data_IF_641190009727
#
_entry.id   IF_641190009727
#
_cell.length_a   1.000
_cell.length_b   1.000
_cell.length_c   1.000
_cell.angle_alpha   90.00
_cell.angle_beta   90.00
_cell.angle_gamma   90.00
#
_symmetry.space_group_name_H-M   'P 1'
#
loop_
_entity.id
_entity.type
_entity.pdbx_description
1 polymer ?
#
# COMPACT_ATOMS: atom_id res chain seq x y z
N UNK A 1 15.14 -2.28 -2.26
CA UNK A 1 15.03 -1.20 -3.72
C UNK A 1 16.14 -0.36 -2.62
N UNK A 2 17.35 -0.42 -3.84
CA UNK A 2 18.58 0.52 -3.58
C UNK A 2 17.55 2.10 -2.63
N UNK A 3 18.37 2.49 -1.54
CA UNK A 3 17.71 3.93 -1.63
C UNK A 3 18.17 5.18 -2.82
N UNK A 4 17.31 5.37 -3.65
CA UNK A 4 17.83 6.60 -4.55
C UNK A 4 19.01 7.54 -3.99
N UNK A 5 20.01 7.71 -5.03
CA UNK A 5 21.39 8.68 -4.83
C UNK A 5 20.73 9.97 -4.07
N UNK A 6 20.54 10.30 -3.09
CA UNK A 6 20.72 12.01 -2.33
C UNK A 6 21.21 12.79 -3.03
N UNK A 7 20.97 14.12 -3.57
CA UNK A 7 22.08 14.96 -3.80
C UNK A 7 23.21 15.06 -2.44
N UNK A 8 24.22 15.94 -2.46
CA UNK A 8 25.16 15.89 -1.43
C UNK A 8 24.88 16.49 -0.37
N UNK A 9 23.78 17.90 -0.47
CA UNK A 9 23.16 18.68 -0.05
C UNK A 9 21.83 18.56 0.24
N UNK A 10 21.34 17.22 0.09
CA UNK A 10 20.32 16.88 0.58
C UNK A 10 19.78 17.44 1.99
N UNK A 11 20.74 16.95 2.82
CA UNK A 11 20.25 17.22 4.35
C UNK A 11 20.58 18.83 4.88
N UNK A 12 21.57 19.60 4.21
CA UNK A 12 21.03 20.93 4.63
C UNK A 12 19.96 21.61 3.90
N UNK A 13 19.59 20.93 2.53
CA UNK A 13 18.30 21.65 2.00
C UNK A 13 17.19 21.02 2.81
N UNK A 14 17.11 19.71 3.46
CA UNK A 14 15.90 19.38 4.11
C UNK A 14 16.03 20.23 5.57
N UNK A 15 16.93 20.52 6.36
CA UNK A 15 17.08 20.92 7.71
C UNK A 15 16.48 22.84 7.33
N UNK A 16 17.10 23.11 6.29
CA UNK A 16 16.25 24.63 6.20
C UNK A 16 14.58 24.78 5.70
N UNK A 17 14.59 23.66 5.34
CA UNK A 17 13.26 23.64 4.79
C UNK A 17 12.13 22.61 5.46
N UNK A 18 13.03 22.29 7.12
CA UNK A 18 11.77 21.20 7.84
C UNK A 18 10.61 21.40 7.83
N UNK A 19 9.87 22.12 8.17
CA UNK A 19 8.51 22.41 8.81
C UNK A 19 7.88 22.57 7.32
N UNK A 20 8.11 22.88 5.99
CA UNK A 20 7.63 22.81 5.15
C UNK A 20 7.33 21.47 4.78
N UNK A 21 8.83 20.69 4.60
CA UNK A 21 8.66 19.86 3.95
C UNK A 21 7.62 18.60 4.94
N UNK A 22 7.74 18.99 5.97
CA UNK A 22 7.21 17.99 7.21
C UNK A 22 5.47 18.44 6.88
N UNK A 23 5.33 19.52 6.92
CA UNK A 23 3.61 20.08 6.77
C UNK A 23 3.42 18.97 5.28
N UNK A 24 3.91 19.50 3.86
CA UNK A 24 3.77 18.86 3.02
C UNK A 24 3.81 17.08 3.12
N UNK A 25 4.81 15.83 3.42
CA UNK A 25 4.39 14.81 3.64
C UNK A 25 3.96 14.71 4.39
N UNK A 26 3.18 15.19 6.05
CA UNK A 26 2.45 15.40 6.50
C UNK A 26 0.87 15.05 6.46
N UNK A 27 0.47 16.45 5.57
CA UNK A 27 -0.90 16.18 4.97
C UNK A 27 -1.10 15.32 4.05
N UNK A 28 -0.26 15.05 3.37
CA UNK A 28 -0.48 13.78 2.41
C UNK A 28 -0.74 12.90 3.54
N UNK A 29 0.10 12.20 4.08
CA UNK A 29 -0.61 10.67 4.78
C UNK A 29 -1.44 11.03 5.56
N UNK A 30 -1.74 11.80 6.47
CA UNK A 30 -3.38 12.37 6.87
C UNK A 30 -4.51 12.21 5.99
N UNK A 31 -4.22 13.07 4.90
CA UNK A 31 -5.63 12.61 4.03
C UNK A 31 -5.71 11.69 3.43
N UNK A 32 -4.44 10.74 2.92
CA UNK A 32 -4.50 9.36 2.26
C UNK A 32 -4.96 8.24 3.25
N UNK A 33 -4.21 8.58 4.36
CA UNK A 33 -5.36 7.87 5.05
C UNK A 33 -6.63 7.82 5.89
N UNK A 34 -7.27 9.33 5.71
CA UNK A 34 -8.74 9.22 5.69
C UNK A 34 -9.09 8.67 4.76
N UNK A 35 -8.70 9.40 3.60
CA UNK A 35 -9.19 8.41 2.46
C UNK A 35 -9.09 7.22 2.24
N UNK A 36 -8.39 6.51 2.79
CA UNK A 36 -8.19 5.03 2.44
C UNK A 36 -9.84 4.58 4.19
N UNK A 37 -9.92 5.09 5.10
CA UNK A 37 -11.05 4.72 5.41
C UNK A 37 -12.47 5.06 5.13
N UNK A 38 -12.29 6.32 4.70
CA UNK A 38 -13.67 6.62 3.99
C UNK A 38 -14.18 6.07 3.28
N UNK A 39 -13.30 5.53 1.83
CA UNK A 39 -13.28 5.26 0.58
C UNK A 39 -13.50 3.30 0.87
N UNK A 40 -13.07 2.92 1.74
CA UNK A 40 -13.01 1.51 1.91
C UNK A 40 -13.72 1.57 2.88
N UNK A 41 -14.60 2.11 3.59
CA UNK A 41 -15.75 1.69 4.77
C UNK A 41 -14.96 1.01 6.20
N UNK A 42 -14.01 1.38 6.11
CA UNK A 42 -12.68 0.38 7.43
C UNK A 42 -11.99 1.65 8.26
N UNK A 43 -12.07 1.07 9.00
CA UNK A 43 -10.56 1.75 10.73
C UNK A 43 -9.10 1.26 9.84
N UNK A 44 -8.48 1.91 10.59
CA UNK A 44 -6.87 1.96 9.81
C UNK A 44 -6.06 0.78 9.77
N UNK A 45 -6.58 0.25 11.49
CA UNK A 45 -6.32 -1.54 11.42
C UNK A 45 -6.51 -2.56 10.64
N UNK A 46 -7.84 -2.65 10.18
CA UNK A 46 -8.71 -2.99 8.86
C UNK A 46 -7.85 -2.54 7.42
N UNK A 47 -7.66 -1.42 7.27
CA UNK A 47 -6.78 -1.14 5.87
C UNK A 47 -4.99 -1.86 6.04
N UNK A 48 -4.61 -1.62 6.83
CA UNK A 48 -3.37 -2.19 7.30
C UNK A 48 -3.53 -3.31 7.38
N UNK A 49 -4.47 -4.46 7.30
CA UNK A 49 -4.39 -5.56 7.82
C UNK A 49 -4.27 -6.00 5.59
N UNK A 50 -5.79 -5.73 5.65
CA UNK A 50 -6.07 -5.47 4.18
C UNK A 50 -5.21 -5.62 3.21
N UNK A 51 -3.98 -4.42 2.85
CA UNK A 51 -2.78 -4.17 3.03
C UNK A 51 -1.69 -5.02 3.05
N UNK A 52 -1.28 -5.52 4.01
CA UNK A 52 -0.93 -6.94 4.32
C UNK A 52 -0.83 -7.95 3.30
N UNK A 53 -2.06 -8.41 3.55
CA UNK A 53 -2.55 -9.48 3.30
C UNK A 53 -2.29 -9.74 2.08
N UNK A 54 -2.74 -8.58 0.88
CA UNK A 54 -2.81 -8.39 -0.28
C UNK A 54 -0.90 -8.39 -0.92
N UNK A 55 0.13 -7.56 -0.10
CA UNK A 55 1.34 -7.87 -0.44
C UNK A 55 1.78 -9.20 -0.12
N UNK A 56 1.45 -10.22 0.92
CA UNK A 56 1.67 -11.50 1.28
C UNK A 56 0.96 -12.23 0.17
N UNK A 57 0.05 -12.19 -0.29
CA UNK A 57 -0.63 -12.86 -1.98
C UNK A 57 -0.18 -13.04 -3.01
N UNK A 58 0.91 -11.61 -3.22
CA UNK A 58 1.78 -11.73 -4.32
C UNK A 58 2.89 -11.87 -4.00
N UNK A 59 3.91 -11.74 -3.26
CA UNK A 59 5.15 -11.57 -2.11
C UNK A 59 6.48 -12.32 -2.92
N UNK A 60 5.72 -13.60 -3.43
CA UNK A 60 6.93 -14.84 -4.31
C UNK A 60 6.90 -14.29 -5.66
N UNK A 61 5.87 -13.51 -6.11
CA UNK A 61 6.02 -12.62 -7.26
C UNK A 61 6.98 -11.62 -7.71
N UNK A 62 6.59 -10.81 -6.78
CA UNK A 62 7.80 -9.59 -6.33
C UNK A 62 9.16 -9.91 -5.85
N UNK A 63 9.99 -10.98 -6.26
CA UNK A 63 11.10 -10.51 -5.06
C UNK A 63 12.23 -9.76 -5.62
N UNK A 64 12.48 -9.14 -4.87
CA UNK A 64 13.76 -7.91 -4.96
C UNK A 64 14.53 -7.79 -6.26
N UNK A 65 14.40 -7.10 -7.31
CA UNK A 65 15.14 -6.78 -8.73
C UNK A 65 14.50 -7.91 -9.44
N UNK A 66 13.27 -8.05 -9.46
CA UNK A 66 12.33 -8.71 -10.37
C UNK A 66 11.51 -7.49 -11.12
N UNK A 67 11.71 -7.48 -12.75
CA UNK A 67 11.35 -6.57 -13.61
C UNK A 67 9.84 -6.84 -13.33
N UNK A 68 8.98 -5.96 -13.05
CA UNK A 68 7.88 -5.34 -12.92
C UNK A 68 6.87 -5.65 -14.12
N UNK A 69 6.80 -6.00 -15.27
CA UNK A 69 6.72 -6.60 -16.93
C UNK A 69 7.02 -7.91 -17.13
N UNK A 70 7.32 -8.92 -15.85
CA UNK A 70 7.35 -10.75 -16.19
C UNK A 70 6.58 -10.91 -14.90
N UNK A 71 5.51 -9.75 -13.85
CA UNK A 71 4.76 -10.37 -13.39
C UNK A 71 3.50 -10.59 -13.57
N UNK A 72 2.86 -9.58 -14.68
CA UNK A 72 1.47 -9.12 -15.54
C UNK A 72 1.37 -10.35 -16.48
N UNK A 73 0.06 -10.58 -17.13
CA UNK A 73 0.04 -10.72 -18.65
C UNK A 73 -0.11 -9.86 -19.25
N UNK A 74 -0.51 -10.31 -20.66
CA UNK A 74 -0.75 -9.13 -21.67
C UNK A 74 -1.91 -8.31 -21.57
N UNK A 75 -2.61 -8.56 -20.56
CA UNK A 75 -3.58 -7.15 -20.06
C UNK A 75 -3.56 -6.58 -18.36
N UNK A 76 -2.18 -6.63 -18.54
CA UNK A 76 -1.47 -5.92 -17.47
C UNK A 76 -2.05 -6.48 -15.63
N UNK A 77 -2.92 -7.89 -15.88
CA UNK A 77 -2.93 -8.37 -14.65
C UNK A 77 -2.02 -9.47 -14.01
N UNK A 78 -2.26 -9.73 -12.61
CA UNK A 78 -1.72 -10.88 -12.04
C UNK A 78 -2.59 -12.01 -11.99
N UNK A 79 -2.21 -13.39 -12.98
CA UNK A 79 -2.59 -14.53 -13.18
C UNK A 79 -3.08 -15.35 -11.74
N UNK A 80 -4.26 -15.50 -12.10
CA UNK A 80 -4.89 -16.34 -10.91
C UNK A 80 -4.31 -17.24 -10.06
N UNK A 81 -3.35 -18.03 -11.03
CA UNK A 81 -2.45 -19.25 -10.34
C UNK A 81 -1.01 -19.11 -9.77
N UNK A 82 -1.18 -17.54 -9.34
CA UNK A 82 0.31 -16.77 -9.01
C UNK A 82 0.06 -16.11 -7.84
N UNK A 83 -1.86 -16.12 -7.42
CA UNK A 83 -2.25 -15.38 -5.97
C UNK A 83 -2.07 -16.58 -5.28
N UNK A 84 -1.22 -16.44 -3.59
CA UNK A 84 -1.21 -17.39 -3.03
C UNK A 84 -1.97 -17.01 -1.64
N UNK A 85 -3.05 -17.84 -1.19
CA UNK A 85 -3.46 -17.54 -0.27
C UNK A 85 -2.86 -17.58 0.92
N UNK A 86 -2.84 -17.21 2.22
CA UNK A 86 -2.21 -16.77 3.39
C UNK A 86 -2.75 -17.62 4.96
N UNK A 87 -1.72 -18.38 5.67
CA UNK A 87 -2.65 -18.63 6.45
C UNK A 87 -2.73 -17.45 8.11
N UNK A 88 -3.54 -18.13 8.90
CA UNK A 88 -3.90 -16.55 9.50
C UNK A 88 -2.65 -16.76 10.82
N UNK A 89 -1.81 -17.93 10.70
CA UNK A 89 -0.37 -17.72 11.55
C UNK A 89 0.54 -16.50 11.01
N UNK A 90 0.43 -16.76 9.52
CA UNK A 90 1.54 -15.94 8.79
C UNK A 90 1.08 -14.36 8.95
N UNK A 91 -0.13 -14.27 8.96
CA UNK A 91 -0.35 -13.11 8.96
C UNK A 91 -0.45 -12.12 9.75
N UNK A 92 -0.53 -12.91 11.12
CA UNK A 92 -0.41 -12.56 12.43
C UNK A 92 0.91 -12.40 12.81
N UNK A 93 1.84 -13.10 12.08
CA UNK A 93 3.64 -12.89 12.69
C UNK A 93 4.10 -11.98 11.88
N UNK A 94 3.29 -11.13 10.73
CA UNK A 94 3.90 -10.48 10.07
C UNK A 94 3.13 -9.31 10.55
N UNK A 95 2.15 -9.05 10.20
CA UNK A 95 1.44 -7.79 11.02
C UNK A 95 1.63 -7.51 12.50
N UNK A 96 2.17 -8.66 13.31
CA UNK A 96 2.53 -8.08 15.04
C UNK A 96 1.24 -8.06 15.82
N UNK A 97 -0.22 -8.33 15.17
CA UNK A 97 -1.67 -8.41 15.77
C UNK A 97 -1.78 -9.28 16.03
N UNK A 98 -2.28 -9.24 17.71
CA UNK A 98 -2.98 -11.17 18.03
C UNK A 98 -3.69 -11.41 16.84
N UNK A 99 -3.91 -12.80 16.88
CA UNK A 99 -4.99 -13.67 15.89
C UNK A 99 -6.36 -13.39 15.69
N UNK A 100 -6.94 -13.43 17.35
CA UNK A 100 -8.31 -12.69 17.49
C UNK A 100 -8.51 -11.50 16.75
N UNK A 101 -7.78 -10.78 16.93
CA UNK A 101 -7.77 -9.47 16.31
C UNK A 101 -7.79 -9.54 14.63
N UNK A 102 -6.73 -10.56 14.44
CA UNK A 102 -6.70 -10.45 12.72
C UNK A 102 -8.64 -11.31 12.32
N UNK A 103 -8.63 -12.05 13.14
CA UNK A 103 -9.66 -13.08 12.46
C UNK A 103 -10.67 -12.11 12.49
N UNK A 104 -10.94 -11.47 13.53
CA UNK A 104 -12.13 -10.65 13.41
C UNK A 104 -12.28 -9.04 12.36
N UNK A 105 -11.33 -9.09 12.36
CA UNK A 105 -11.03 -7.69 11.33
C UNK A 105 -11.06 -8.41 9.78
N UNK A 106 -10.49 -9.41 9.47
CA UNK A 106 -10.79 -10.45 8.08
C UNK A 106 -12.43 -10.90 7.96
N UNK A 107 -13.04 -11.52 8.95
CA UNK A 107 -14.33 -11.48 9.25
C UNK A 107 -15.08 -10.32 8.16
N UNK A 108 -14.64 -8.98 9.33
CA UNK A 108 -15.57 -7.86 8.62
C UNK A 108 -15.07 -7.21 6.98
N UNK A 109 -14.17 -7.70 6.77
CA UNK A 109 -13.43 -7.48 5.29
C UNK A 109 -14.08 -8.40 4.24
N UNK A 110 -14.51 -9.50 4.82
CA UNK A 110 -15.16 -10.47 4.32
C UNK A 110 -16.79 -10.06 3.96
N UNK A 111 -17.48 -9.95 4.89
CA UNK A 111 -18.76 -9.34 4.80
C UNK A 111 -18.52 -8.01 4.02
N UNK A 112 -17.71 -7.22 3.84
CA UNK A 112 -17.14 -6.10 3.26
C UNK A 112 -17.47 -6.60 1.26
N UNK A 113 -16.36 -8.18 1.34
CA UNK A 113 -16.20 -8.64 0.10
C UNK A 113 -14.59 -8.45 -0.69
N UNK A 114 -14.13 -7.73 0.39
CA UNK A 114 -12.72 -7.21 0.21
C UNK A 114 -11.68 -8.35 0.15
N UNK A 115 -11.93 -9.64 0.80
CA UNK A 115 -11.19 -10.88 1.02
C UNK A 115 -11.96 -11.97 1.42
N UNK A 116 -11.48 -13.11 0.76
CA UNK A 116 -11.93 -14.10 1.13
C UNK A 116 -11.51 -15.61 1.61
N UNK A 117 -11.75 -16.61 2.18
CA UNK A 117 -11.37 -17.55 2.71
C UNK A 117 -11.43 -18.75 2.01
N UNK A 118 -10.61 -19.34 1.84
CA UNK A 118 -10.08 -20.34 0.83
C UNK A 118 -10.82 -21.86 1.83
N UNK A 119 -10.68 -22.98 1.07
CA UNK A 119 -11.94 -24.01 1.33
C UNK A 119 -10.77 -25.16 2.59
N UNK A 120 -9.24 -24.85 2.62
CA UNK A 120 -8.61 -25.06 3.96
C UNK A 120 -8.35 -24.09 4.30
N UNK A 121 -8.95 -22.88 5.00
CA UNK A 121 -8.97 -22.04 5.51
C UNK A 121 -7.74 -20.50 5.72
N UNK A 122 -6.93 -20.65 4.50
CA UNK A 122 -6.44 -19.48 4.43
C UNK A 122 -7.37 -18.42 4.10
N UNK A 123 -6.61 -17.26 3.51
CA UNK A 123 -6.73 -15.82 3.88
C UNK A 123 -6.48 -15.31 2.45
N UNK A 124 -7.60 -14.93 1.13
CA UNK A 124 -6.42 -14.19 0.03
C UNK A 124 -7.43 -12.42 -0.12
N UNK A 125 -6.89 -11.60 -1.04
CA UNK A 125 -7.81 -10.46 -1.37
C UNK A 125 -8.50 -11.43 -2.38
N UNK A 126 -9.98 -10.79 -2.53
CA UNK A 126 -10.75 -10.74 -3.40
C UNK A 126 -10.28 -10.44 -4.76
N UNK A 127 -10.45 -11.43 -5.74
CA UNK A 127 -10.15 -10.54 -7.40
C UNK A 127 -10.59 -10.13 -7.27
N UNK A 128 -10.40 -8.77 -6.73
CA UNK A 128 -10.65 -7.04 -7.87
C UNK A 128 -10.27 -7.33 -9.15
N UNK A 129 -10.92 -7.84 -9.67
CA UNK A 129 -10.79 -7.42 -11.18
C UNK A 129 -11.30 -6.02 -10.57
N UNK A 130 -10.03 -5.07 -11.30
CA UNK A 130 -10.17 -3.68 -11.40
C UNK A 130 -11.60 -3.10 -11.42
N UNK A 131 -12.04 -3.52 -10.21
CA UNK A 131 -13.52 -2.81 -10.12
C UNK A 131 -13.20 -1.03 -10.28
N UNK A 132 -13.85 -0.21 -11.14
CA UNK A 132 -13.81 0.87 -11.75
C UNK A 132 -13.68 1.82 -10.49
N UNK A 133 -14.04 1.47 -9.51
CA UNK A 133 -13.80 2.09 -7.84
C UNK A 133 -12.38 1.74 -7.25
N UNK A 134 -12.13 0.02 -7.56
CA UNK A 134 -10.54 0.26 -6.84
C UNK A 134 -9.04 0.53 -7.72
N UNK A 135 -9.83 0.40 -9.22
CA UNK A 135 -8.47 1.06 -9.92
C UNK A 135 -8.64 2.59 -10.28
N UNK A 136 -9.78 3.00 -9.76
CA UNK A 136 -9.87 4.31 -9.66
C UNK A 136 -8.99 4.84 -8.43
N UNK A 137 -9.52 4.23 -7.14
CA UNK A 137 -8.58 4.48 -6.12
C UNK A 137 -7.06 4.47 -5.49
N UNK A 138 -6.95 3.49 -7.02
CA UNK A 138 -5.56 3.59 -6.97
C UNK A 138 -4.88 4.45 -8.07
N UNK A 139 -5.62 4.61 -8.77
CA UNK A 139 -5.01 6.14 -9.70
C UNK A 139 -5.07 7.27 -9.32
N UNK A 140 -6.18 7.53 -8.52
CA UNK A 140 -5.80 8.84 -7.40
C UNK A 140 -4.90 8.42 -6.27
N UNK A 141 -4.71 7.88 -5.65
CA UNK A 141 -3.75 7.37 -4.76
C UNK A 141 -2.25 7.98 -5.21
N UNK A 142 -2.02 7.11 -6.38
CA UNK A 142 -0.53 7.67 -7.15
C UNK A 142 -0.72 8.89 -7.93
N UNK A 143 -1.53 9.99 -8.36
CA UNK A 143 -1.45 11.06 -8.46
C UNK A 143 -1.81 12.08 -7.61
N UNK A 144 -2.17 11.70 -5.91
CA UNK A 144 -1.93 12.34 -5.09
C UNK A 144 -0.32 12.06 -4.41
N UNK A 145 -0.18 10.98 -4.37
CA UNK A 145 1.56 10.81 -4.23
C UNK A 145 2.50 11.18 -4.98
N UNK A 146 2.15 11.34 -6.11
CA UNK A 146 3.16 11.92 -7.28
C UNK A 146 3.44 13.80 -7.27
N UNK A 147 1.92 14.01 -6.78
CA UNK A 147 2.06 15.81 -6.45
C UNK A 147 2.63 15.93 -5.20
N UNK A 148 2.37 15.02 -4.29
CA UNK A 148 2.96 15.61 -3.25
C UNK A 148 4.62 15.34 -3.19
N UNK A 149 5.06 14.27 -3.58
CA UNK A 149 6.25 14.14 -4.38
C UNK A 149 7.06 15.30 -5.14
N UNK A 150 6.19 16.01 -5.91
CA UNK A 150 6.65 17.18 -6.54
C UNK A 150 6.62 18.60 -5.81
N UNK A 151 5.57 18.63 -5.12
CA UNK A 151 5.75 19.60 -3.66
C UNK A 151 6.30 19.54 -2.93
N UNK A 152 7.36 18.83 -2.22
CA UNK A 152 8.40 18.49 -1.45
C UNK A 152 9.59 18.81 -2.13
N UNK A 153 9.90 18.48 -3.92
CA UNK A 153 10.69 18.58 -4.48
C UNK A 153 11.25 20.20 -4.53
N UNK A 154 9.67 20.74 -4.65
CA UNK A 154 9.49 22.65 -4.84
C UNK A 154 10.45 22.99 -3.85
N UNK A 155 9.71 22.47 -2.58
CA UNK A 155 10.37 22.98 -1.36
C UNK A 155 11.42 23.06 -1.31
N UNK A 156 12.46 21.62 -1.38
CA UNK A 156 13.60 21.04 -0.93
C UNK A 156 14.35 22.32 -2.32
N UNK A 157 14.08 22.61 -3.30
CA UNK A 157 14.94 23.34 -4.44
C UNK A 157 14.51 24.88 -4.47
N UNK A 158 13.79 25.31 -3.35
CA UNK A 158 13.61 26.92 -3.36
C UNK A 158 14.64 26.81 -1.69
N UNK A 159 15.26 25.62 -1.26
CA UNK A 159 16.09 26.31 0.13
C UNK A 159 17.83 26.27 -0.49
N UNK A 160 17.92 26.32 -1.61
CA UNK A 160 19.57 26.87 -2.52
C UNK A 160 19.17 28.29 -2.28
N UNK A 161 20.33 28.53 -1.40
CA UNK A 161 20.83 29.88 -1.39
C UNK A 161 21.38 30.81 -3.10
#
# INVERSE_FOLDING_TARGET
MARPALPDDFEQRFDQSFALVAFVANRFLVNQMRRVMVELGVDLECAFIYGTLGMLNVATEMPPGSAPSRVLDESGMLPENRIRPVRLSDLSQVAGLPRETIRRKLEKLRGLGKVERTADGAWQVCRIEADTAGRAFTRETVVRLLTASQEVNRVLDAALP
#
